data_IF_358210009575
#
_entry.id   IF_358210009575
#
_cell.length_a   1.000
_cell.length_b   1.000
_cell.length_c   1.000
_cell.angle_alpha   90.00
_cell.angle_beta   90.00
_cell.angle_gamma   90.00
#
_symmetry.space_group_name_H-M   'P 1'
#
loop_
_entity.id
_entity.type
_entity.pdbx_description
1 polymer ?
#
# COMPACT_ATOMS: atom_id res chain seq x y z
N UNK A 1 -20.76 -17.96 -57.36
CA UNK A 1 -20.83 -18.59 -56.07
C UNK A 1 -19.24 -19.10 -55.76
N UNK A 2 -19.06 -19.65 -56.66
CA UNK A 2 -17.19 -20.27 -56.30
C UNK A 2 -16.13 -19.57 -56.04
N UNK A 3 -16.19 -18.61 -56.75
CA UNK A 3 -15.02 -17.74 -56.53
C UNK A 3 -14.99 -16.50 -55.56
N UNK A 4 -16.33 -16.28 -55.00
CA UNK A 4 -16.26 -15.51 -53.60
C UNK A 4 -16.12 -16.42 -52.22
N UNK A 5 -16.12 -18.11 -52.45
CA UNK A 5 -15.67 -18.74 -51.28
C UNK A 5 -14.24 -19.08 -51.63
N UNK A 6 -13.68 -18.73 -52.53
CA UNK A 6 -12.24 -19.16 -52.77
C UNK A 6 -11.41 -17.90 -52.67
N UNK A 7 -11.74 -16.47 -52.80
CA UNK A 7 -11.50 -15.39 -52.02
C UNK A 7 -11.58 -15.24 -50.97
N UNK A 8 -12.29 -15.82 -50.51
CA UNK A 8 -13.03 -14.92 -49.00
C UNK A 8 -11.61 -16.49 -48.09
N UNK A 9 -11.56 -17.72 -48.33
CA UNK A 9 -10.80 -18.81 -48.22
C UNK A 9 -9.22 -18.04 -47.97
N UNK A 10 -8.89 -17.61 -49.29
CA UNK A 10 -7.38 -17.14 -49.84
C UNK A 10 -7.31 -15.93 -48.84
N UNK A 11 -8.07 -14.93 -48.45
CA UNK A 11 -8.26 -13.96 -47.04
C UNK A 11 -7.75 -14.58 -45.85
N UNK A 12 -8.76 -15.33 -45.17
CA UNK A 12 -8.22 -16.28 -44.13
C UNK A 12 -6.79 -17.04 -43.71
N UNK A 13 -6.35 -17.54 -45.27
CA UNK A 13 -5.59 -18.44 -45.12
C UNK A 13 -4.51 -16.77 -45.46
N UNK A 14 -4.10 -16.10 -45.78
CA UNK A 14 -3.47 -15.07 -45.60
C UNK A 14 -3.38 -14.52 -44.37
N UNK A 15 -4.66 -13.83 -43.63
CA UNK A 15 -4.62 -13.65 -42.55
C UNK A 15 -3.83 -14.42 -41.33
N UNK A 16 -4.20 -16.06 -41.11
CA UNK A 16 -3.35 -16.73 -40.28
C UNK A 16 -2.02 -16.75 -40.93
N UNK A 17 -1.36 -16.71 -41.75
CA UNK A 17 -0.03 -16.65 -42.10
C UNK A 17 0.47 -15.36 -41.34
N UNK A 18 -0.09 -14.17 -41.69
CA UNK A 18 0.11 -12.53 -41.15
C UNK A 18 0.21 -13.02 -39.66
N UNK A 19 -0.42 -13.57 -38.92
CA UNK A 19 -0.33 -14.18 -37.47
C UNK A 19 0.30 -14.72 -37.52
N UNK A 20 0.77 -16.08 -37.70
CA UNK A 20 2.17 -16.53 -37.65
C UNK A 20 3.65 -16.06 -37.45
N UNK A 21 3.46 -15.44 -38.82
CA UNK A 21 4.41 -14.61 -38.69
C UNK A 21 4.45 -13.59 -38.06
N UNK A 22 3.56 -12.44 -36.98
CA UNK A 22 3.86 -11.76 -36.13
C UNK A 22 4.00 -12.48 -34.68
N UNK A 23 3.87 -13.79 -34.42
CA UNK A 23 3.67 -14.65 -32.90
C UNK A 23 4.93 -15.06 -33.52
N UNK A 24 5.73 -15.29 -34.28
CA UNK A 24 7.53 -15.90 -34.87
C UNK A 24 8.12 -15.07 -34.43
N UNK A 25 8.09 -13.62 -34.79
CA UNK A 25 8.90 -12.52 -34.87
C UNK A 25 8.67 -12.16 -33.36
N UNK A 26 7.63 -11.97 -32.80
CA UNK A 26 7.52 -11.21 -31.17
C UNK A 26 8.44 -12.41 -30.07
N UNK A 27 8.30 -13.97 -30.54
CA UNK A 27 8.78 -14.48 -29.92
C UNK A 27 10.71 -14.70 -30.43
N UNK A 28 10.65 -14.79 -31.74
CA UNK A 28 12.16 -14.73 -31.72
C UNK A 28 13.03 -13.38 -31.39
N UNK A 29 12.15 -12.49 -31.48
CA UNK A 29 12.67 -11.03 -30.61
C UNK A 29 13.22 -11.50 -28.79
N UNK A 30 11.78 -11.95 -28.40
CA UNK A 30 11.74 -12.40 -26.96
C UNK A 30 13.15 -13.73 -26.84
N UNK A 31 13.43 -14.48 -27.61
CA UNK A 31 14.58 -15.34 -27.72
C UNK A 31 15.46 -14.47 -27.66
N UNK A 32 15.82 -13.89 -28.84
CA UNK A 32 17.23 -12.92 -29.13
C UNK A 32 17.74 -11.63 -27.92
N UNK A 33 16.07 -11.19 -27.39
CA UNK A 33 16.60 -10.40 -26.08
C UNK A 33 16.60 -11.24 -24.49
N UNK A 34 16.27 -12.62 -24.36
CA UNK A 34 16.79 -13.59 -23.85
C UNK A 34 18.42 -13.86 -23.70
N UNK A 35 18.81 -13.79 -24.66
CA UNK A 35 20.08 -13.97 -25.12
C UNK A 35 21.30 -13.29 -24.79
N UNK A 36 21.17 -12.23 -24.50
CA UNK A 36 22.25 -11.11 -24.73
C UNK A 36 22.42 -10.16 -22.81
N UNK A 37 21.73 -10.70 -22.30
CA UNK A 37 22.17 -10.24 -20.51
C UNK A 37 22.39 -11.83 -19.64
N UNK A 38 23.04 -12.69 -19.87
CA UNK A 38 23.84 -13.06 -18.65
C UNK A 38 25.11 -12.03 -18.49
N UNK A 39 24.18 -11.49 -17.42
CA UNK A 39 25.18 -10.93 -16.13
C UNK A 39 25.12 -11.64 -15.12
N UNK A 40 26.79 -11.78 -14.79
CA UNK A 40 27.27 -12.90 -14.23
C UNK A 40 26.52 -12.90 -12.98
N UNK A 41 26.37 -14.04 -12.39
CA UNK A 41 25.49 -14.56 -11.19
C UNK A 41 25.65 -13.74 -10.23
N UNK A 42 27.24 -13.73 -10.30
CA UNK A 42 27.59 -13.06 -9.04
C UNK A 42 27.77 -11.78 -9.05
N UNK A 43 27.51 -11.07 -10.19
CA UNK A 43 27.81 -9.45 -10.20
C UNK A 43 25.94 -9.10 -9.87
N UNK A 44 25.03 -10.17 -10.36
CA UNK A 44 23.44 -10.00 -10.11
C UNK A 44 23.38 -10.11 -8.45
N UNK A 45 23.62 -11.24 -7.89
CA UNK A 45 23.58 -10.80 -6.33
C UNK A 45 24.54 -10.33 -5.45
N UNK A 46 25.33 -9.55 -6.05
CA UNK A 46 25.80 -8.32 -5.19
C UNK A 46 25.32 -7.10 -5.95
N UNK A 47 24.90 -6.90 -6.77
CA UNK A 47 24.00 -5.55 -7.08
C UNK A 47 22.51 -5.98 -6.56
N UNK A 48 21.84 -7.01 -6.47
CA UNK A 48 20.67 -7.25 -5.47
C UNK A 48 20.54 -6.74 -4.44
N UNK A 49 21.51 -7.62 -3.68
CA UNK A 49 21.67 -7.24 -2.24
C UNK A 49 21.79 -5.43 -1.68
N UNK A 50 23.54 -5.49 -1.97
CA UNK A 50 23.51 -4.25 -1.82
C UNK A 50 23.10 -2.72 -1.87
N UNK A 51 22.77 -3.11 -3.54
CA UNK A 51 21.81 -2.06 -3.96
C UNK A 51 20.60 -1.54 -3.67
N UNK A 52 19.72 -2.48 -4.01
CA UNK A 52 18.55 -2.62 -3.13
C UNK A 52 18.18 -1.68 -1.81
N UNK A 53 19.22 -2.30 -0.49
CA UNK A 53 18.86 -2.25 0.54
C UNK A 53 19.37 -0.34 1.07
N UNK A 54 20.51 -0.35 0.11
CA UNK A 54 20.92 1.22 0.16
C UNK A 54 20.42 2.27 -0.46
N UNK A 55 19.58 1.97 -1.44
CA UNK A 55 18.57 2.99 -1.71
C UNK A 55 17.27 2.96 -1.18
N UNK A 56 16.55 1.89 -0.42
CA UNK A 56 15.56 1.96 0.43
C UNK A 56 16.03 3.21 1.93
N UNK A 57 17.50 2.52 2.32
CA UNK A 57 17.96 3.28 3.45
C UNK A 57 17.91 4.76 3.17
N UNK A 58 18.20 5.29 1.84
CA UNK A 58 18.69 6.94 1.16
C UNK A 58 17.16 7.56 1.57
N UNK A 59 16.11 6.80 1.41
CA UNK A 59 14.51 8.05 0.88
C UNK A 59 14.00 7.78 2.67
N UNK A 60 13.51 6.51 2.73
CA UNK A 60 13.01 6.12 4.16
C UNK A 60 14.02 6.65 5.71
N UNK A 61 15.02 6.75 5.37
CA UNK A 61 15.87 6.87 6.40
C UNK A 61 15.56 8.23 6.95
N UNK A 62 15.54 9.56 5.51
CA UNK A 62 15.10 10.95 6.32
C UNK A 62 14.06 11.13 6.13
N UNK A 63 12.90 10.20 5.91
CA UNK A 63 11.90 10.40 6.72
C UNK A 63 11.58 10.30 8.17
N UNK A 64 10.79 11.28 9.25
CA UNK A 64 11.09 11.48 10.57
C UNK A 64 10.70 10.16 10.77
N UNK A 65 11.83 9.84 11.47
CA UNK A 65 11.87 8.14 12.40
C UNK A 65 11.30 8.77 13.41
N UNK A 66 9.68 8.58 13.37
CA UNK A 66 8.58 8.25 14.43
C UNK A 66 8.76 6.75 14.82
N UNK A 67 9.36 5.71 15.89
CA UNK A 67 9.15 5.20 16.12
C UNK A 67 9.15 3.61 15.30
N UNK A 68 10.50 2.70 15.37
CA UNK A 68 10.59 1.83 15.18
C UNK A 68 10.95 0.92 16.22
N UNK A 69 9.94 0.43 16.97
CA UNK A 69 10.36 -0.70 17.66
C UNK A 69 11.59 -2.20 17.31
N UNK A 70 12.55 -2.17 17.94
CA UNK A 70 13.40 -2.95 17.24
C UNK A 70 12.66 -4.30 16.91
N UNK A 71 11.62 -4.77 17.70
CA UNK A 71 10.73 -5.47 17.27
C UNK A 71 9.76 -5.35 16.30
N UNK A 72 9.38 -4.60 15.64
CA UNK A 72 8.57 -3.83 14.34
C UNK A 72 9.28 -4.53 12.95
N UNK A 73 8.23 -5.88 12.88
CA UNK A 73 9.26 -6.28 11.58
C UNK A 73 8.86 -5.81 10.05
N UNK A 74 7.79 -5.23 10.38
CA UNK A 74 6.65 -4.42 8.86
C UNK A 74 7.73 -3.43 8.51
N UNK A 75 8.07 -3.66 6.90
CA UNK A 75 8.64 -1.96 6.14
C UNK A 75 7.65 -1.62 5.55
N UNK A 76 8.05 -0.39 5.40
CA UNK A 76 7.38 0.31 4.24
C UNK A 76 7.73 -0.10 3.09
N UNK A 77 6.53 0.74 1.99
CA UNK A 77 7.10 0.39 0.73
C UNK A 77 7.77 1.69 0.35
N UNK A 78 8.72 2.75 0.99
CA UNK A 78 8.80 3.97 0.78
C UNK A 78 10.15 3.61 -0.97
N UNK A 79 9.97 4.70 -1.66
CA UNK A 79 9.10 5.86 -1.71
C UNK A 79 8.32 5.61 -2.29
N UNK A 80 7.04 4.91 -2.47
CA UNK A 80 5.88 4.38 -2.80
C UNK A 80 5.37 4.57 -1.35
N UNK A 81 3.78 4.72 -1.62
CA UNK A 81 2.80 5.05 -0.58
C UNK A 81 2.37 3.47 -0.35
N UNK A 82 2.21 2.39 0.61
CA UNK A 82 1.26 1.41 1.04
C UNK A 82 0.76 2.20 2.16
N UNK A 83 -0.10 1.12 2.76
CA UNK A 83 -0.53 0.77 4.49
C UNK A 83 0.63 1.08 5.44
N UNK A 84 1.62 0.38 5.03
CA UNK A 84 2.98 0.04 5.80
C UNK A 84 3.67 1.16 6.08
N UNK A 85 3.37 2.44 4.80
CA UNK A 85 4.52 3.88 4.90
C UNK A 85 3.42 4.70 5.67
N UNK A 86 1.99 4.47 5.57
CA UNK A 86 1.74 5.66 6.43
C UNK A 86 1.61 5.26 7.78
N UNK A 87 2.07 3.88 8.27
CA UNK A 87 1.61 3.51 9.37
C UNK A 87 3.09 3.60 10.22
N UNK A 88 4.60 3.99 9.09
CA UNK A 88 6.41 3.76 9.67
C UNK A 88 5.92 5.58 10.03
N UNK A 89 5.44 6.19 9.65
CA UNK A 89 5.45 8.09 10.29
C UNK A 89 4.34 8.43 11.21
N UNK A 90 3.46 7.53 11.69
CA UNK A 90 2.63 7.91 12.76
C UNK A 90 3.56 7.88 14.11
N UNK A 91 2.72 8.44 15.07
CA UNK A 91 3.16 9.09 16.24
C UNK A 91 2.73 7.80 17.26
N UNK A 92 1.44 7.40 17.10
CA UNK A 92 0.64 6.26 17.60
C UNK A 92 0.52 5.44 16.68
N UNK A 93 0.48 3.88 16.74
CA UNK A 93 0.17 2.85 15.86
C UNK A 93 -0.82 2.09 17.28
N UNK A 94 -1.72 1.33 16.11
CA UNK A 94 -2.95 0.26 16.78
C UNK A 94 -3.12 -0.25 15.21
N UNK A 95 -2.09 -1.85 15.63
CA UNK A 95 -2.80 -2.39 14.49
C UNK A 95 -2.10 -4.11 15.10
N UNK A 96 -2.50 -5.32 14.61
CA UNK A 96 -2.37 -6.61 14.97
C UNK A 96 -0.92 -7.00 15.84
N UNK A 97 -0.15 -6.07 16.22
CA UNK A 97 0.66 -6.40 16.85
C UNK A 97 1.17 -5.50 18.18
N UNK A 98 0.04 -4.80 18.64
CA UNK A 98 -0.65 -3.71 19.83
C UNK A 98 -1.41 -4.73 20.43
N UNK A 99 -1.04 -5.06 21.88
CA UNK A 99 -2.01 -5.91 22.72
C UNK A 99 -3.03 -4.87 23.15
N UNK A 100 -4.75 -5.63 23.15
CA UNK A 100 -6.00 -4.88 23.52
C UNK A 100 -5.56 -4.20 24.83
N UNK A 101 -4.76 -4.79 25.55
CA UNK A 101 -4.56 -4.40 27.15
C UNK A 101 -3.88 -2.98 27.30
N UNK A 102 -3.20 -2.46 26.19
CA UNK A 102 -2.65 -1.32 25.97
C UNK A 102 -3.57 -0.09 25.46
N UNK A 103 -4.39 -0.59 24.94
CA UNK A 103 -4.79 0.63 23.86
C UNK A 103 -5.24 1.79 24.73
N UNK A 104 -6.16 2.18 25.97
CA UNK A 104 -5.81 2.85 26.56
C UNK A 104 -5.16 3.87 27.34
N UNK A 105 -3.97 2.88 27.50
CA UNK A 105 -2.58 3.40 27.93
C UNK A 105 -2.26 4.30 26.62
N UNK A 106 -2.19 3.58 25.40
CA UNK A 106 -1.90 4.40 24.35
C UNK A 106 -2.67 5.72 23.99
N UNK A 107 -3.45 5.64 24.29
CA UNK A 107 -4.57 6.65 23.30
C UNK A 107 -4.47 7.39 24.21
N UNK A 108 -4.18 7.24 26.04
CA UNK A 108 -4.02 8.42 27.05
C UNK A 108 -2.50 9.03 26.48
N UNK A 109 -1.87 8.88 26.01
CA UNK A 109 -0.35 9.18 25.69
C UNK A 109 -0.43 10.56 24.18
N UNK A 110 -1.01 9.90 23.42
CA UNK A 110 -1.64 10.70 22.06
C UNK A 110 -1.42 12.73 22.50
N UNK A 111 -0.74 13.15 22.27
CA UNK A 111 -0.42 14.77 22.22
C UNK A 111 -1.15 15.29 20.96
N UNK A 112 -1.15 16.63 21.08
CA UNK A 112 -2.10 17.67 20.02
C UNK A 112 -0.55 17.36 18.80
N UNK A 113 -1.73 17.43 17.71
CA UNK A 113 -1.30 17.32 16.29
C UNK A 113 -0.38 16.12 16.08
N UNK A 114 -0.32 14.80 16.76
CA UNK A 114 0.39 13.73 16.40
C UNK A 114 -0.61 12.84 15.49
N UNK A 115 -0.53 12.47 14.42
CA UNK A 115 -0.70 11.14 13.97
C UNK A 115 -0.61 9.96 14.12
N UNK A 116 -2.12 9.14 14.24
CA UNK A 116 -2.51 7.70 14.75
C UNK A 116 -3.13 6.86 13.84
N UNK A 117 -2.31 5.84 13.92
CA UNK A 117 -2.77 4.80 12.83
C UNK A 117 -3.10 3.87 13.46
N UNK A 118 -4.37 3.57 12.84
CA UNK A 118 -5.33 2.18 13.54
C UNK A 118 -5.59 1.71 12.03
N UNK A 119 -5.06 0.19 12.31
CA UNK A 119 -5.30 -0.71 11.33
C UNK A 119 -6.97 -1.03 10.85
N UNK A 120 -7.46 -0.58 9.85
CA UNK A 120 -9.12 -0.79 9.93
C UNK A 120 -9.86 -2.00 10.19
N UNK A 121 -9.57 -2.95 10.29
CA UNK A 121 -10.32 -4.31 10.71
C UNK A 121 -10.14 -4.14 12.62
N UNK A 122 -9.19 -3.27 13.31
CA UNK A 122 -9.04 -3.46 14.48
C UNK A 122 -10.24 -2.25 15.32
N UNK A 123 -10.66 -1.17 14.25
CA UNK A 123 -11.03 0.18 14.41
C UNK A 123 -12.15 0.21 15.57
N UNK A 124 -13.11 -0.92 15.65
CA UNK A 124 -14.02 -1.21 16.89
C UNK A 124 -13.17 -1.43 17.99
N UNK A 125 -12.62 -2.05 17.78
CA UNK A 125 -11.91 -2.28 19.31
C UNK A 125 -11.08 -1.00 19.50
N UNK A 126 -10.59 -0.29 19.14
CA UNK A 126 -9.56 0.99 19.77
C UNK A 126 -10.63 1.74 19.65
N UNK A 127 -11.31 2.91 19.01
CA UNK A 127 -12.15 3.92 18.79
C UNK A 127 -12.70 4.04 20.50
N UNK A 128 -13.37 3.14 21.38
CA UNK A 128 -13.47 3.28 22.85
C UNK A 128 -12.30 3.48 23.64
N UNK A 129 -11.38 2.85 23.61
CA UNK A 129 -10.07 3.64 23.91
C UNK A 129 -9.93 5.28 23.36
N UNK A 130 -9.80 5.58 22.53
CA UNK A 130 -9.59 6.91 21.40
C UNK A 130 -10.50 7.82 22.08
N UNK A 131 -11.98 7.51 22.03
CA UNK A 131 -12.81 8.46 22.32
C UNK A 131 -13.17 8.88 24.06
N UNK A 132 -12.36 7.49 24.63
CA UNK A 132 -12.51 8.03 26.21
C UNK A 132 -10.72 8.53 26.55
N UNK A 133 -10.09 8.42 26.12
CA UNK A 133 -8.54 8.61 26.98
C UNK A 133 -7.96 9.66 25.82
N UNK A 134 -8.24 9.47 25.00
CA UNK A 134 -7.37 10.58 23.48
C UNK A 134 -8.14 12.18 23.98
N UNK A 135 -6.89 12.56 25.18
CA UNK A 135 -7.85 14.19 25.57
C UNK A 135 -6.97 15.67 24.32
N UNK A 136 -5.55 15.11 23.63
CA UNK A 136 -5.46 16.04 23.21
C UNK A 136 -5.96 16.05 21.73
N UNK A 137 -5.81 17.09 20.95
CA UNK A 137 -6.33 17.10 19.77
C UNK A 137 -5.35 16.05 18.62
N UNK A 138 -6.29 15.58 18.22
CA UNK A 138 -5.23 14.42 17.26
C UNK A 138 -5.84 13.93 15.32
N UNK A 139 -4.82 13.96 14.62
CA UNK A 139 -5.39 13.59 13.37
C UNK A 139 -5.12 11.92 13.18
N UNK A 140 -6.52 11.27 12.79
CA UNK A 140 -6.68 9.82 12.46
C UNK A 140 -6.31 9.41 11.27
N UNK A 141 -5.04 8.28 10.77
CA UNK A 141 -5.05 7.54 9.73
C UNK A 141 -5.68 6.49 9.89
N UNK A 142 -6.40 5.43 9.05
CA UNK A 142 -6.76 4.07 8.76
C UNK A 142 -6.62 3.37 7.54
N UNK A 143 -5.97 2.09 7.43
CA UNK A 143 -5.84 1.61 6.35
C UNK A 143 -5.05 -0.07 6.93
N UNK A 144 -4.31 -0.51 5.59
CA UNK A 144 -4.15 -2.28 6.41
C UNK A 144 -5.70 -2.99 6.79
N UNK A 145 -6.69 -2.55 5.62
CA UNK A 145 -7.69 -3.69 6.06
C UNK A 145 -8.57 -3.00 4.53
N UNK A 146 -9.19 -4.47 4.16
CA UNK A 146 -10.37 -4.30 3.10
C UNK A 146 -11.67 -3.19 3.71
N UNK A 147 -11.89 -3.34 4.89
CA UNK A 147 -12.86 -2.07 5.60
C UNK A 147 -12.61 -1.24 5.01
N UNK A 148 -14.42 -0.80 5.23
CA UNK A 148 -14.34 0.70 4.86
C UNK A 148 -14.80 1.62 6.05
N UNK A 149 -14.42 2.74 6.28
CA UNK A 149 -14.25 3.82 7.34
C UNK A 149 -14.59 5.36 6.66
N UNK A 150 -15.38 6.16 7.58
CA UNK A 150 -15.83 6.05 8.45
C UNK A 150 -17.00 5.75 9.50
N UNK A 151 -18.50 5.47 8.18
CA UNK A 151 -19.62 5.20 8.17
C UNK A 151 -20.22 4.84 9.30
N UNK A 152 -19.29 3.73 9.58
CA UNK A 152 -19.42 2.67 10.90
C UNK A 152 -19.50 3.23 12.34
N UNK A 153 -18.15 4.37 12.06
CA UNK A 153 -17.81 4.83 13.69
C UNK A 153 -18.02 6.12 14.09
N UNK A 154 -19.05 6.72 13.61
CA UNK A 154 -19.54 8.42 13.19
C UNK A 154 -19.20 8.88 15.04
N UNK A 155 -19.25 8.16 15.58
CA UNK A 155 -18.95 8.96 16.95
C UNK A 155 -17.60 9.44 17.50
N UNK A 156 -16.15 9.05 16.25
CA UNK A 156 -15.00 9.57 16.48
C UNK A 156 -15.44 10.82 15.55
N UNK A 157 -16.03 10.88 14.49
CA UNK A 157 -16.37 12.45 13.75
C UNK A 157 -16.84 13.21 14.84
N UNK A 158 -17.85 12.99 15.53
CA UNK A 158 -18.31 13.92 16.86
C UNK A 158 -17.24 14.50 17.87
N UNK A 159 -16.29 13.54 17.95
CA UNK A 159 -15.13 13.85 18.58
C UNK A 159 -14.74 15.12 17.92
N UNK A 160 -14.35 15.96 19.53
CA UNK A 160 -13.96 17.30 19.50
C UNK A 160 -12.30 17.32 18.55
N UNK A 161 -11.69 16.08 19.99
CA UNK A 161 -10.27 16.09 19.92
C UNK A 161 -9.93 15.34 18.24
N UNK A 162 -10.88 15.17 17.36
CA UNK A 162 -10.41 14.73 16.41
C UNK A 162 -10.62 15.67 15.27
N UNK A 163 -9.18 15.99 14.37
CA UNK A 163 -9.07 16.96 13.95
C UNK A 163 -9.11 16.52 12.21
N UNK A 164 -9.21 15.39 11.52
CA UNK A 164 -8.89 15.28 10.52
C UNK A 164 -8.68 13.55 10.50
N UNK A 165 -9.45 13.04 9.78
CA UNK A 165 -9.57 11.85 9.36
C UNK A 165 -8.97 11.38 8.33
N UNK A 166 -8.38 10.03 8.11
CA UNK A 166 -7.49 9.89 6.47
C UNK A 166 -7.99 8.40 6.75
N UNK A 167 -9.23 7.82 6.05
CA UNK A 167 -9.13 6.73 5.48
C UNK A 167 -9.08 6.36 4.05
N UNK A 168 -8.27 5.07 4.30
CA UNK A 168 -7.91 4.62 2.87
C UNK A 168 -9.05 3.99 1.84
N UNK A 169 -9.78 3.15 2.90
CA UNK A 169 -11.34 3.40 1.98
C UNK A 169 -12.71 4.05 2.28
N UNK A 170 -12.48 5.15 2.21
CA UNK A 170 -13.78 6.26 2.63
C UNK A 170 -14.90 6.01 2.35
N UNK A 171 -15.88 5.67 3.22
CA UNK A 171 -17.35 5.09 2.44
C UNK A 171 -18.30 6.57 2.89
N UNK A 172 -17.82 7.54 3.45
CA UNK A 172 -18.78 8.66 3.32
C UNK A 172 -18.29 10.26 3.15
N UNK A 173 -18.58 11.16 2.76
CA UNK A 173 -18.41 12.36 2.91
C UNK A 173 -18.20 13.22 4.25
N UNK A 174 -17.49 13.86 4.37
CA UNK A 174 -17.43 14.82 5.59
C UNK A 174 -16.84 15.59 6.25
N UNK A 175 -16.60 16.76 6.70
CA UNK A 175 -15.43 17.75 6.67
C UNK A 175 -14.49 17.93 7.53
N UNK A 176 -14.41 16.78 8.39
CA UNK A 176 -13.08 16.07 8.74
C UNK A 176 -12.06 14.70 7.90
N UNK A 177 -13.31 14.39 6.96
CA UNK A 177 -12.64 13.25 6.58
C UNK A 177 -11.95 13.34 4.81
N UNK A 178 -10.90 13.04 4.42
CA UNK A 178 -9.75 13.21 3.42
C UNK A 178 -9.79 11.74 3.25
N UNK A 179 -10.07 10.94 1.94
CA UNK A 179 -9.46 10.06 1.70
C UNK A 179 -8.34 9.59 0.98
N UNK A 180 -7.31 8.72 1.57
CA UNK A 180 -6.20 8.12 1.36
C UNK A 180 -6.30 6.93 0.07
N UNK A 181 -5.00 7.63 -0.79
CA UNK A 181 -5.08 6.42 -2.14
C UNK A 181 -4.63 5.50 -1.40
N UNK A 182 -4.90 4.00 -1.88
CA UNK A 182 -4.69 2.35 -0.86
C UNK A 182 -2.57 2.27 -1.28
N UNK A 183 -2.45 2.71 -2.18
CA UNK A 183 -1.01 2.59 -2.66
C UNK A 183 -0.88 1.15 -3.00
N UNK A 184 0.93 0.01 -2.66
CA UNK A 184 1.08 -1.08 -2.59
C UNK A 184 0.33 -1.46 -1.80
N UNK A 185 0.64 -2.75 -2.00
CA UNK A 185 0.16 -4.34 -0.88
C UNK A 185 1.34 -4.06 0.24
N UNK A 186 1.42 -4.49 1.42
CA UNK A 186 2.26 -4.30 2.42
C UNK A 186 3.21 -5.63 2.09
N UNK A 187 4.49 -5.53 2.15
CA UNK A 187 4.96 -6.58 2.13
C UNK A 187 5.10 -7.91 2.99
N UNK A 188 5.07 -9.11 2.73
CA UNK A 188 4.85 -10.11 4.05
C UNK A 188 6.69 -10.40 4.27
#
# INVERSE_FOLDING_TARGET
MKDMLIRNLKKGLWASIFIAFVTFAISYASLKYRGTHKLDRTFQSLVNVTDKQKYFERECLKLPKLQYSEDDKRIPSCPFISGDTYRSFCHHVFDDSTPPSVYYYKAGRIKKNELVFVATHILDKVSPALLQNAKEPYILITSNSDDSAPNNFQNLLKSENLIAWFPQNADMVHEKVYPLPIGLANYM
#
